data_IF_115777254374
#
_entry.id   IF_115777254374
#
_cell.length_a   1.000
_cell.length_b   1.000
_cell.length_c   1.000
_cell.angle_alpha   90.00
_cell.angle_beta   90.00
_cell.angle_gamma   90.00
#
_symmetry.space_group_name_H-M   'P 1'
#
loop_
_entity.id
_entity.type
_entity.pdbx_description
1 polymer ?
#
# COMPACT_ATOMS: atom_id res chain seq x y z
N UNK A 1 -16.57 16.97 -2.29
CA UNK A 1 -15.14 16.94 -1.32
C UNK A 1 -14.39 16.68 -0.15
N UNK A 2 -13.97 15.73 0.22
CA UNK A 2 -13.77 15.21 1.56
C UNK A 2 -12.21 15.58 1.80
N UNK A 3 -11.91 16.06 3.08
CA UNK A 3 -10.33 16.23 3.35
C UNK A 3 -9.88 15.74 4.33
N UNK A 4 -9.09 15.01 4.63
CA UNK A 4 -8.40 14.84 5.54
C UNK A 4 -7.19 15.42 5.45
N UNK A 5 -6.87 16.27 6.78
CA UNK A 5 -5.62 16.88 7.26
C UNK A 5 -4.56 16.13 7.91
N UNK A 6 -3.30 15.74 7.26
CA UNK A 6 -2.10 15.35 7.84
C UNK A 6 -2.29 13.98 8.84
N UNK A 7 -1.37 13.05 9.22
CA UNK A 7 -1.25 12.31 10.49
C UNK A 7 -0.46 11.21 9.45
N UNK A 8 -0.05 9.82 9.92
CA UNK A 8 0.74 8.64 9.48
C UNK A 8 -0.31 7.75 8.44
N UNK A 9 -1.50 7.66 9.03
CA UNK A 9 -2.95 7.23 8.25
C UNK A 9 -3.48 7.85 7.49
N UNK A 10 -3.29 9.10 7.65
CA UNK A 10 -4.51 9.93 6.56
C UNK A 10 -4.74 9.43 5.32
N UNK A 11 -3.74 8.83 4.71
CA UNK A 11 -4.11 8.53 3.14
C UNK A 11 -5.19 6.84 3.00
N UNK A 12 -4.67 6.19 4.33
CA UNK A 12 -5.63 4.82 4.16
C UNK A 12 -7.31 5.51 4.61
N UNK A 13 -7.14 6.57 5.53
CA UNK A 13 -8.40 7.29 5.62
C UNK A 13 -9.21 7.70 4.76
N UNK A 14 -8.24 8.82 3.98
CA UNK A 14 -9.28 8.96 2.66
C UNK A 14 -9.74 8.08 1.64
N UNK A 15 -8.49 6.99 1.64
CA UNK A 15 -9.16 5.68 0.91
C UNK A 15 -9.93 4.74 1.13
N UNK A 16 -10.25 4.70 2.78
CA UNK A 16 -11.44 3.66 3.11
C UNK A 16 -12.86 4.86 2.84
N UNK A 17 -12.49 6.10 3.29
CA UNK A 17 -13.69 7.34 2.79
C UNK A 17 -14.08 7.10 1.68
N UNK A 18 -13.34 6.58 0.41
CA UNK A 18 -13.50 6.89 -1.05
C UNK A 18 -13.93 5.42 -1.22
N UNK A 19 -13.95 4.49 -0.37
CA UNK A 19 -15.04 3.32 -0.55
C UNK A 19 -15.72 2.79 -0.16
N UNK A 20 -16.00 3.90 0.96
CA UNK A 20 -17.33 4.10 1.56
C UNK A 20 -19.06 4.36 0.99
N UNK A 21 -17.99 5.68 0.18
CA UNK A 21 -18.90 6.16 -0.41
C UNK A 21 -19.18 5.69 -1.85
N UNK A 22 -18.15 4.79 -2.80
CA UNK A 22 -18.55 3.96 -3.55
C UNK A 22 -19.40 2.28 -3.41
N UNK A 23 -18.82 1.93 -1.81
CA UNK A 23 -20.32 1.27 -1.28
C UNK A 23 -21.62 1.21 -1.36
N UNK A 24 -21.48 2.78 -1.17
CA UNK A 24 -22.89 3.47 -1.07
C UNK A 24 -23.56 3.61 -2.31
N UNK A 25 -22.71 3.97 -3.15
CA UNK A 25 -23.09 4.40 -5.05
C UNK A 25 -22.11 3.20 -5.78
N UNK A 26 -22.55 2.55 -6.07
CA UNK A 26 -22.04 1.42 -6.71
C UNK A 26 -22.03 1.55 -8.37
N UNK A 27 -22.81 2.61 -8.94
CA UNK A 27 -22.75 2.72 -10.23
C UNK A 27 -21.41 4.50 -10.66
N UNK A 28 -21.26 4.74 -9.38
CA UNK A 28 -20.29 6.25 -9.55
C UNK A 28 -18.64 6.13 -9.57
N UNK A 29 -17.91 6.40 -9.54
CA UNK A 29 -16.38 7.07 -9.31
C UNK A 29 -15.87 7.92 -8.17
N UNK A 30 -15.17 7.65 -7.56
CA UNK A 30 -14.79 8.89 -6.79
C UNK A 30 -13.00 8.70 -6.82
N UNK A 31 -12.40 9.94 -6.74
CA UNK A 31 -10.99 9.71 -6.76
C UNK A 31 -10.31 10.42 -5.61
N UNK A 32 -9.30 9.22 -5.17
CA UNK A 32 -8.71 9.12 -4.08
C UNK A 32 -7.40 9.78 -4.16
N UNK A 33 -6.64 10.94 -3.23
CA UNK A 33 -5.60 11.79 -3.60
C UNK A 33 -5.23 11.92 -2.48
N UNK A 34 -3.46 11.62 -2.53
CA UNK A 34 -2.74 12.33 -1.68
C UNK A 34 -1.39 12.85 -1.60
N UNK A 35 -1.40 13.55 -1.25
CA UNK A 35 -0.02 15.05 -1.89
C UNK A 35 0.67 15.14 0.02
N UNK A 36 1.97 15.23 -0.18
CA UNK A 36 2.58 15.74 0.76
C UNK A 36 3.97 16.24 -0.20
N UNK A 37 4.68 17.05 0.75
CA UNK A 37 5.93 18.05 0.53
C UNK A 37 6.75 17.94 1.63
N UNK A 38 7.24 16.71 2.62
CA UNK A 38 7.85 16.82 3.95
C UNK A 38 9.02 17.96 4.09
N UNK A 39 9.72 17.95 3.08
CA UNK A 39 11.13 18.95 2.87
C UNK A 39 10.67 20.10 2.07
N UNK A 40 9.93 20.72 1.93
CA UNK A 40 9.86 22.12 1.06
C UNK A 40 10.80 23.29 2.13
N UNK A 41 11.34 24.36 1.74
CA UNK A 41 11.96 24.15 0.29
C UNK A 41 12.97 23.02 0.05
N UNK A 42 12.92 22.10 -0.95
CA UNK A 42 13.91 21.29 -1.05
C UNK A 42 15.40 21.29 -0.85
N UNK A 43 16.23 20.78 -0.62
CA UNK A 43 17.69 20.34 -0.49
C UNK A 43 17.78 19.45 -1.86
N UNK A 44 19.06 20.40 -2.92
CA UNK A 44 19.99 19.12 -3.47
C UNK A 44 19.40 17.70 -3.21
N UNK A 45 18.97 16.46 -4.35
CA UNK A 45 19.00 15.40 -4.41
C UNK A 45 17.52 14.46 -3.39
N UNK A 46 16.91 15.26 -2.85
CA UNK A 46 15.86 14.96 -2.32
C UNK A 46 14.84 14.53 -3.54
N UNK A 47 13.81 13.36 -2.95
CA UNK A 47 12.76 12.72 -3.90
C UNK A 47 12.00 11.80 -3.32
N UNK A 48 11.49 12.51 -1.92
CA UNK A 48 10.14 12.18 -0.80
C UNK A 48 8.90 13.43 -1.25
N UNK A 49 8.85 13.98 -2.28
CA UNK A 49 7.73 14.76 -2.75
C UNK A 49 6.80 13.97 -3.31
N UNK A 50 5.60 14.06 -3.09
CA UNK A 50 5.16 12.99 -3.60
C UNK A 50 3.53 12.95 -4.32
N UNK A 51 3.10 13.20 -5.26
CA UNK A 51 1.53 12.95 -5.40
C UNK A 51 0.87 11.97 -5.94
N UNK A 52 -0.24 11.40 -5.08
CA UNK A 52 -0.76 10.00 -6.14
C UNK A 52 -2.64 10.37 -6.17
N UNK A 53 -3.17 9.89 -7.18
CA UNK A 53 -4.22 10.31 -7.71
C UNK A 53 -4.66 8.87 -7.71
N UNK A 54 -5.78 8.49 -7.20
CA UNK A 54 -6.03 6.78 -7.54
C UNK A 54 -7.63 7.16 -8.23
N UNK A 55 -8.23 6.78 -9.50
CA UNK A 55 -9.45 6.77 -9.94
C UNK A 55 -10.06 5.66 -9.53
N UNK A 56 -11.02 5.79 -8.39
CA UNK A 56 -11.63 4.47 -8.23
C UNK A 56 -13.16 4.22 -9.06
N UNK A 57 -13.56 2.74 -9.25
CA UNK A 57 -15.03 2.68 -9.75
C UNK A 57 -15.51 1.95 -9.02
N UNK A 58 -16.84 2.05 -8.74
CA UNK A 58 -17.64 1.25 -8.11
C UNK A 58 -17.66 -0.14 -8.90
N UNK A 59 -18.33 -1.39 -8.47
CA UNK A 59 -18.54 -2.68 -8.69
C UNK A 59 -19.43 -2.23 -10.13
N UNK A 60 -20.44 -1.50 -9.96
CA UNK A 60 -21.33 -1.41 -11.51
C UNK A 60 -21.12 -0.45 -12.46
N UNK A 61 -19.83 0.04 -12.29
CA UNK A 61 -19.79 1.07 -12.91
C UNK A 61 -19.16 0.82 -14.43
N UNK A 62 -20.01 0.80 -15.64
CA UNK A 62 -19.40 0.44 -16.76
C UNK A 62 -17.99 1.42 -17.28
N UNK A 63 -16.30 1.11 -17.14
CA UNK A 63 -15.33 1.69 -17.10
C UNK A 63 -14.95 1.50 -18.86
N UNK A 64 -15.59 0.78 -19.63
CA UNK A 64 -15.79 0.59 -20.83
C UNK A 64 -14.17 -0.31 -20.48
N UNK A 65 -13.34 -0.50 -19.53
CA UNK A 65 -11.83 -0.98 -19.61
C UNK A 65 -11.61 -1.87 -18.32
N UNK A 66 -10.75 -3.21 -18.35
CA UNK A 66 -10.50 -3.76 -17.21
C UNK A 66 -9.99 -2.92 -15.92
N UNK A 67 -10.32 -3.29 -15.17
CA UNK A 67 -9.17 -2.62 -13.72
C UNK A 67 -7.94 -3.09 -14.01
N UNK A 68 -7.54 -2.16 -13.19
CA UNK A 68 -5.59 -2.09 -12.89
C UNK A 68 -5.52 -3.15 -11.76
N UNK A 69 -6.49 -3.07 -10.84
CA UNK A 69 -6.10 -4.00 -9.57
C UNK A 69 -7.88 -3.74 -8.66
N UNK A 70 -8.09 -4.85 -8.11
CA UNK A 70 -9.00 -4.85 -6.88
C UNK A 70 -8.50 -4.29 -5.85
N UNK A 71 -8.92 -2.70 -5.20
CA UNK A 71 -8.60 -3.02 -3.43
C UNK A 71 -9.78 -2.72 -3.00
N UNK A 72 -9.22 -3.56 -1.67
CA UNK A 72 -10.11 -4.12 -0.43
C UNK A 72 -9.94 -2.86 0.47
N UNK A 73 -11.00 -2.67 1.44
CA UNK A 73 -11.02 -1.92 3.04
C UNK A 73 -9.74 -2.21 3.35
N UNK A 74 -8.96 -0.98 3.68
CA UNK A 74 -7.86 -0.88 4.77
C UNK A 74 -8.21 -1.54 6.08
N UNK A 75 -7.67 -2.09 7.00
CA UNK A 75 -8.24 -2.44 8.07
C UNK A 75 -7.30 -1.54 9.24
N UNK A 76 -7.59 -1.42 10.27
CA UNK A 76 -6.47 -0.43 11.31
C UNK A 76 -6.87 -0.83 12.61
N UNK A 77 -5.67 -1.49 13.33
CA UNK A 77 -5.35 -2.03 14.49
C UNK A 77 -5.13 -0.99 15.45
N UNK A 78 -4.83 -1.27 16.99
CA UNK A 78 -4.21 -0.86 17.68
C UNK A 78 -4.11 -1.76 18.98
N UNK A 79 -2.70 -1.05 18.89
CA UNK A 79 -1.87 -2.03 19.81
C UNK A 79 -2.17 -1.93 21.23
N UNK A 80 -3.30 -0.70 21.53
CA UNK A 80 -3.43 -1.09 23.08
C UNK A 80 -4.85 -1.73 23.56
N UNK A 81 -4.88 -2.17 22.30
CA UNK A 81 -6.58 -3.40 22.35
C UNK A 81 -5.73 -4.78 22.85
N UNK A 82 -4.41 -4.96 23.01
CA UNK A 82 -3.76 -6.13 23.72
C UNK A 82 -3.52 -5.93 24.48
N UNK A 83 -2.91 -7.29 25.39
CA UNK A 83 -2.37 -7.44 26.83
C UNK A 83 -1.01 -8.02 26.89
N UNK A 84 0.12 -7.66 27.56
CA UNK A 84 1.12 -7.78 27.30
C UNK A 84 1.64 -9.43 27.52
N UNK A 85 1.92 -10.36 26.82
CA UNK A 85 2.56 -11.37 27.26
C UNK A 85 4.30 -11.74 26.62
N UNK A 86 4.44 -12.90 27.25
CA UNK A 86 6.39 -13.32 27.17
C UNK A 86 5.63 -14.21 25.27
N UNK A 87 7.07 -13.81 25.02
CA UNK A 87 7.06 -14.52 23.52
C UNK A 87 6.83 -13.69 22.55
N UNK A 88 5.60 -12.59 22.90
CA UNK A 88 5.33 -11.60 21.47
C UNK A 88 5.39 -10.25 21.91
N UNK A 89 4.77 -9.31 21.22
CA UNK A 89 4.23 -8.13 21.17
C UNK A 89 2.77 -7.39 21.56
N UNK A 90 2.84 -6.40 21.79
CA UNK A 90 1.46 -5.58 21.25
C UNK A 90 1.31 -5.17 20.14
N UNK A 91 2.50 -4.72 19.33
CA UNK A 91 2.58 -4.72 18.16
C UNK A 91 2.91 -5.57 17.17
N UNK A 92 3.17 -6.73 17.34
CA UNK A 92 3.51 -8.05 16.92
C UNK A 92 1.91 -8.47 16.92
N UNK A 93 0.86 -8.60 17.86
CA UNK A 93 -0.18 -8.91 18.19
C UNK A 93 -1.40 -8.11 17.44
N UNK A 94 -1.33 -6.74 17.31
CA UNK A 94 -1.76 -5.56 16.51
C UNK A 94 -1.94 -5.87 15.10
N UNK A 95 -0.80 -5.82 14.71
CA UNK A 95 -0.34 -6.31 12.65
C UNK A 95 -0.71 -7.93 12.46
N UNK A 96 -0.57 -9.17 13.28
CA UNK A 96 -1.78 -10.06 12.82
C UNK A 96 -3.05 -10.03 12.73
N UNK A 97 -3.72 -9.31 13.55
CA UNK A 97 -5.03 -8.81 13.62
C UNK A 97 -5.50 -7.67 12.58
N UNK A 98 -4.32 -6.83 11.86
CA UNK A 98 -4.93 -6.24 11.72
C UNK A 98 -4.42 -7.02 10.29
N UNK A 99 -3.21 -7.40 9.82
CA UNK A 99 -3.50 -8.28 8.54
C UNK A 99 -4.51 -9.51 8.07
N UNK A 100 -5.02 -9.89 9.19
CA UNK A 100 -6.05 -11.32 9.33
C UNK A 100 -7.00 -10.25 9.04
N UNK A 101 -7.53 -9.19 9.47
CA UNK A 101 -8.77 -8.56 8.98
C UNK A 101 -8.44 -7.76 7.25
N UNK A 102 -7.58 -6.91 7.15
CA UNK A 102 -7.34 -6.72 5.41
C UNK A 102 -7.47 -8.08 4.46
N UNK A 103 -6.91 -9.15 5.09
CA UNK A 103 -6.94 -10.20 4.20
C UNK A 103 -8.05 -10.62 3.69
N UNK A 104 -9.50 -10.79 4.98
CA UNK A 104 -10.66 -11.03 5.09
C UNK A 104 -11.50 -9.73 4.73
N UNK A 105 -11.18 -8.67 4.32
CA UNK A 105 -11.70 -7.88 3.85
C UNK A 105 -11.52 -7.76 2.34
N UNK A 106 -10.34 -8.60 1.65
CA UNK A 106 -9.89 -8.84 0.15
C UNK A 106 -10.85 -10.42 -0.59
N UNK A 107 -11.08 -11.12 0.53
CA UNK A 107 -11.48 -12.22 0.16
C UNK A 107 -10.81 -13.21 0.00
N UNK A 108 -9.61 -13.27 0.50
CA UNK A 108 -8.04 -13.80 0.50
C UNK A 108 -7.41 -14.30 1.57
N UNK A 109 -7.09 -15.73 1.45
CA UNK A 109 -6.00 -16.32 3.02
C UNK A 109 -4.80 -15.43 3.25
N UNK A 110 -4.67 -15.18 4.30
CA UNK A 110 -3.04 -14.47 4.84
C UNK A 110 -1.91 -14.81 4.05
N UNK A 111 -1.93 -16.51 3.97
CA UNK A 111 -0.89 -17.47 3.33
C UNK A 111 -1.01 -16.94 1.42
N UNK A 112 -2.09 -16.59 0.68
CA UNK A 112 -1.83 -16.48 -0.29
C UNK A 112 -1.40 -14.76 -0.84
N UNK A 113 -0.67 -13.74 0.56
CA UNK A 113 -0.15 -12.74 0.28
C UNK A 113 1.61 -13.13 -0.06
N UNK A 114 1.91 -12.46 -1.36
CA UNK A 114 2.72 -12.99 -2.27
C UNK A 114 3.94 -11.59 -2.31
N UNK A 115 3.36 -10.41 -1.98
CA UNK A 115 4.43 -9.64 -1.89
C UNK A 115 3.92 -8.57 -1.01
N UNK A 116 5.19 -7.53 -0.14
CA UNK A 116 4.50 -6.56 0.76
C UNK A 116 5.15 -5.40 0.54
N UNK A 117 4.42 -4.56 0.57
CA UNK A 117 4.75 -2.96 0.29
C UNK A 117 4.70 -2.48 1.97
N UNK A 118 5.87 -1.42 2.12
CA UNK A 118 5.72 -1.13 3.78
C UNK A 118 6.82 0.30 3.39
N UNK A 119 5.78 1.39 4.29
CA UNK A 119 6.61 2.45 5.03
C UNK A 119 7.66 2.85 6.07
N UNK A 120 8.83 1.61 6.60
CA UNK A 120 9.09 1.73 7.78
C UNK A 120 10.27 2.73 7.77
N UNK A 121 10.52 2.92 6.95
CA UNK A 121 11.94 3.94 6.83
C UNK A 121 13.05 3.41 6.71
N UNK A 122 14.13 4.07 7.19
CA UNK A 122 15.65 3.47 6.75
C UNK A 122 16.82 4.45 7.28
N UNK A 123 17.52 3.68 8.66
CA UNK A 123 18.42 4.89 9.29
C UNK A 123 18.47 5.00 9.87
N UNK A 124 17.50 4.91 11.14
CA UNK A 124 16.73 5.47 12.28
C UNK A 124 16.13 4.29 13.39
N UNK A 125 16.32 4.52 14.23
CA UNK A 125 15.92 3.35 15.72
C UNK A 125 14.29 3.49 15.24
N UNK A 126 13.62 3.81 14.91
CA UNK A 126 11.96 4.35 15.01
C UNK A 126 11.79 2.87 13.29
N UNK A 127 12.80 2.94 12.25
CA UNK A 127 12.80 2.43 11.33
C UNK A 127 13.11 1.31 11.79
N UNK A 128 14.00 0.73 12.03
CA UNK A 128 14.16 -0.09 13.09
C UNK A 128 13.56 -0.79 13.26
N UNK A 129 12.57 0.02 14.48
CA UNK A 129 11.12 -0.60 15.42
C UNK A 129 10.16 -1.04 14.73
N UNK A 130 9.59 -0.20 13.62
CA UNK A 130 8.87 -0.31 12.98
C UNK A 130 8.99 -1.44 12.07
N UNK A 131 10.13 -1.64 11.49
CA UNK A 131 10.49 -2.67 10.55
C UNK A 131 10.58 -4.13 11.17
N UNK A 132 11.34 -4.50 12.68
CA UNK A 132 11.37 -5.36 13.69
C UNK A 132 9.88 -5.83 13.89
N UNK A 133 9.09 -4.96 14.36
CA UNK A 133 7.30 -5.88 14.71
C UNK A 133 6.57 -6.29 13.78
N UNK A 134 7.15 -5.83 12.28
CA UNK A 134 6.12 -6.31 10.63
C UNK A 134 7.09 -6.97 10.52
N UNK A 135 8.22 -7.31 10.42
CA UNK A 135 8.72 -8.53 9.93
C UNK A 135 8.94 -9.80 10.88
N UNK A 136 8.87 -9.56 12.26
CA UNK A 136 8.41 -11.14 13.13
C UNK A 136 7.06 -11.13 12.65
N UNK A 137 5.48 -10.34 12.37
CA UNK A 137 4.64 -10.61 12.38
C UNK A 137 4.95 -11.62 11.32
N UNK A 138 5.49 -10.85 10.12
CA UNK A 138 5.14 -11.78 8.83
C UNK A 138 5.61 -12.87 8.65
N UNK A 139 7.11 -13.22 9.33
CA UNK A 139 7.68 -14.48 9.54
C UNK A 139 6.88 -15.77 10.58
N UNK A 140 5.88 -14.82 11.62
CA UNK A 140 5.40 -15.67 12.61
C UNK A 140 3.57 -15.67 11.67
N UNK A 141 3.29 -15.15 10.56
CA UNK A 141 2.07 -15.70 9.75
C UNK A 141 2.31 -16.19 7.83
N UNK A 142 3.50 -15.90 7.53
CA UNK A 142 3.13 -16.00 5.83
C UNK A 142 4.03 -17.77 6.22
N UNK A 143 3.77 -18.72 5.31
CA UNK A 143 4.72 -19.70 5.45
C UNK A 143 6.14 -19.55 4.28
N UNK A 144 7.25 -19.60 4.73
CA UNK A 144 8.64 -19.67 3.29
C UNK A 144 8.29 -18.20 3.44
N UNK A 145 7.74 -17.43 4.21
CA UNK A 145 8.09 -16.19 4.01
C UNK A 145 10.07 -15.28 3.60
N UNK A 146 10.36 -15.18 2.70
CA UNK A 146 11.36 -14.61 2.32
C UNK A 146 11.18 -12.93 2.00
N UNK A 147 11.75 -12.49 3.40
CA UNK A 147 11.94 -11.05 3.65
C UNK A 147 12.69 -10.05 2.32
N UNK A 148 13.73 -10.54 1.54
CA UNK A 148 14.56 -10.33 0.80
C UNK A 148 13.99 -10.35 -0.76
N UNK A 149 13.07 -10.81 -1.03
CA UNK A 149 12.40 -11.49 -2.27
C UNK A 149 11.00 -10.85 -2.45
N UNK A 150 10.35 -10.93 -1.06
CA UNK A 150 8.71 -10.75 -0.80
C UNK A 150 8.54 -9.01 -0.44
N UNK A 151 9.14 -8.52 0.05
CA UNK A 151 9.15 -6.85 0.41
C UNK A 151 9.63 -5.96 -0.69
N UNK A 152 9.01 -4.49 -0.11
CA UNK A 152 9.38 -3.44 -0.85
C UNK A 152 9.34 -2.44 0.12
N UNK A 153 10.26 -1.59 0.73
CA UNK A 153 10.48 -0.45 1.38
C UNK A 153 10.73 0.55 0.87
N UNK A 154 9.02 1.17 0.67
CA UNK A 154 9.38 2.19 -0.08
C UNK A 154 10.29 3.29 -0.11
N UNK A 155 9.68 4.27 1.34
CA UNK A 155 10.36 5.41 2.16
C UNK A 155 12.00 4.96 2.40
N UNK A 156 12.20 3.23 1.92
CA UNK A 156 13.87 3.41 2.15
C UNK A 156 14.73 3.57 1.48
N UNK A 157 13.80 3.46 -0.30
CA UNK A 157 14.05 4.14 -1.41
C UNK A 157 14.03 5.91 -1.85
N UNK A 158 12.98 6.29 -1.31
CA UNK A 158 12.13 7.29 -1.50
C UNK A 158 12.47 8.52 -0.54
N UNK A 159 12.77 8.14 0.74
CA UNK A 159 13.04 9.05 2.17
C UNK A 159 11.44 8.90 2.35
N UNK A 160 11.10 9.91 3.34
CA UNK A 160 9.89 9.54 4.39
C UNK A 160 9.09 11.00 3.75
N UNK A 161 8.06 9.92 3.05
CA UNK A 161 6.62 10.82 1.98
C UNK A 161 5.61 11.39 2.84
N UNK A 162 5.80 11.80 4.41
CA UNK A 162 4.98 11.56 5.10
C UNK A 162 3.14 11.23 5.09
N UNK A 163 2.02 11.90 4.76
CA UNK A 163 0.93 11.76 4.54
C UNK A 163 0.71 10.82 3.17
N UNK A 164 1.92 11.13 2.48
CA UNK A 164 2.37 10.71 0.69
C UNK A 164 2.02 9.08 0.63
N UNK A 165 2.36 8.51 1.79
CA UNK A 165 3.20 7.22 1.67
C UNK A 165 2.39 6.28 1.74
N UNK A 166 0.74 6.71 2.23
CA UNK A 166 0.28 5.48 1.90
C UNK A 166 -0.09 4.84 0.29
N UNK A 167 -1.14 5.99 -0.50
CA UNK A 167 -1.27 6.05 -1.49
C UNK A 167 0.05 5.76 -2.56
N UNK A 168 1.02 5.87 -2.02
CA UNK A 168 2.65 5.55 -2.80
C UNK A 168 2.23 4.35 -2.91
N UNK A 169 2.42 3.91 -1.77
CA UNK A 169 2.56 2.32 -1.41
C UNK A 169 1.69 1.63 -2.29
N UNK A 170 0.14 2.07 -2.27
CA UNK A 170 -1.31 1.73 -3.08
C UNK A 170 -0.98 1.66 -4.64
N UNK A 171 -0.49 2.63 -4.83
CA UNK A 171 0.09 2.73 -6.10
C UNK A 171 1.11 1.92 -6.93
N UNK A 172 2.53 1.74 -6.04
CA UNK A 172 3.33 0.68 -6.43
C UNK A 172 3.09 -0.81 -6.35
N UNK A 173 1.88 -1.01 -5.35
CA UNK A 173 1.54 -2.42 -5.28
C UNK A 173 0.28 -2.90 -6.87
N UNK A 174 -0.57 -1.60 -6.93
CA UNK A 174 -1.41 -1.88 -8.28
C UNK A 174 -0.15 -2.03 -9.32
N UNK A 175 0.71 -1.31 -9.81
CA UNK A 175 1.65 -1.49 -10.78
C UNK A 175 2.02 -3.13 -10.69
N UNK A 176 2.99 -3.00 -9.71
CA UNK A 176 3.60 -4.40 -9.47
C UNK A 176 2.54 -5.88 -9.62
N UNK A 177 1.53 -6.38 -8.87
CA UNK A 177 0.25 -6.87 -9.17
C UNK A 177 -0.35 -6.62 -10.91
N UNK A 178 -0.85 -5.85 -11.70
CA UNK A 178 -0.68 -5.75 -12.52
C UNK A 178 0.02 -6.44 -13.62
N UNK A 179 1.61 -6.27 -13.45
CA UNK A 179 2.65 -7.14 -14.20
C UNK A 179 2.75 -8.16 -13.92
N UNK A 180 3.00 -8.61 -12.61
CA UNK A 180 3.65 -10.09 -11.74
C UNK A 180 2.44 -10.85 -11.27
N UNK A 181 1.24 -10.38 -10.96
CA UNK A 181 0.18 -11.21 -10.18
C UNK A 181 0.11 -11.53 -8.86
N UNK A 182 -0.24 -12.28 -8.13
CA UNK A 182 -0.03 -12.39 -6.86
C UNK A 182 -0.93 -11.38 -6.03
N UNK A 183 -1.36 -11.33 -4.92
CA UNK A 183 -2.34 -10.27 -3.98
C UNK A 183 -0.74 -9.64 -3.17
N UNK A 184 -1.13 -8.34 -3.07
CA UNK A 184 -0.04 -7.47 -2.42
C UNK A 184 -0.67 -7.26 -0.67
N UNK A 185 0.05 -7.47 -0.17
CA UNK A 185 -0.12 -6.51 1.14
C UNK A 185 0.71 -4.95 1.38
N UNK A 186 -0.29 -3.95 1.43
CA UNK A 186 0.44 -2.78 2.28
C UNK A 186 0.26 -2.44 3.16
N UNK A 187 1.15 -2.36 3.92
CA UNK A 187 1.56 -2.05 5.42
C UNK A 187 1.76 -0.21 5.32
N UNK A 188 1.13 -0.01 6.21
CA UNK A 188 0.96 1.88 7.09
C UNK A 188 2.11 1.48 8.52
N UNK A 189 3.36 1.58 8.45
CA UNK A 189 4.02 1.77 9.77
C UNK A 189 4.26 2.75 10.27
N UNK A 190 3.99 4.17 10.06
CA UNK A 190 4.03 4.83 10.16
C UNK A 190 3.64 5.53 12.10
N UNK A 191 2.57 4.94 11.91
CA UNK A 191 2.08 5.25 13.00
C UNK A 191 1.74 3.43 14.25
N UNK A 192 2.76 3.44 15.04
CA UNK A 192 3.09 2.01 15.27
C UNK A 192 2.30 1.93 16.44
N UNK A 193 1.30 2.43 16.74
CA UNK A 193 0.17 2.72 18.16
C UNK A 193 -1.09 2.01 16.92
N UNK A 194 -1.44 2.10 15.65
CA UNK A 194 -2.11 2.34 14.74
C UNK A 194 -1.97 1.30 13.65
N UNK A 195 -1.31 0.57 13.28
CA UNK A 195 -1.09 -0.59 12.13
C UNK A 195 -2.13 -0.42 11.33
N UNK A 196 -2.11 -0.31 10.04
CA UNK A 196 -2.97 -0.28 8.90
C UNK A 196 -2.30 -0.90 8.16
N UNK A 197 -3.20 -2.01 7.50
CA UNK A 197 -3.15 -2.76 6.39
C UNK A 197 -4.31 -2.55 5.44
N UNK A 198 -3.93 -3.09 4.27
CA UNK A 198 -4.90 -3.22 2.91
C UNK A 198 -4.13 -3.86 1.78
N UNK A 199 -4.98 -5.22 0.83
CA UNK A 199 -4.60 -6.25 -0.10
C UNK A 199 -4.99 -5.34 -1.13
N UNK A 200 -4.03 -5.52 -2.19
CA UNK A 200 -4.51 -4.97 -3.57
C UNK A 200 -4.40 -6.42 -4.07
N UNK A 201 -5.67 -6.89 -5.03
CA UNK A 201 -5.71 -7.95 -5.68
C UNK A 201 -5.38 -7.50 -7.38
N UNK A 202 -4.54 -8.76 -7.98
CA UNK A 202 -4.49 -8.61 -9.53
C UNK A 202 -5.88 -8.48 -10.27
N UNK A 203 -5.61 -7.82 -11.65
CA UNK A 203 -6.69 -7.66 -12.40
C UNK A 203 -6.85 -9.51 -13.06
N UNK A 204 -8.56 -9.80 -13.65
CA UNK A 204 -8.49 -11.00 -14.10
C UNK A 204 -7.71 -11.07 -15.11
N UNK A 205 -6.27 -10.07 -16.03
CA UNK A 205 -5.71 -10.36 -17.23
C UNK A 205 -4.67 -9.17 -16.82
N UNK A 206 -3.42 -9.91 -16.55
CA UNK A 206 -2.08 -9.25 -16.31
C UNK A 206 -1.94 -8.52 -17.84
N UNK A 207 -1.03 -7.39 -17.48
CA UNK A 207 0.21 -6.82 -18.76
C UNK A 207 1.48 -6.94 -17.81
N UNK A 208 1.71 -7.77 -18.70
CA UNK A 208 3.21 -8.21 -18.14
C UNK A 208 3.70 -7.57 -19.14
N UNK A 209 5.81 -7.65 -18.41
CA UNK A 209 6.75 -6.57 -18.62
C UNK A 209 7.35 -7.25 -20.23
N UNK A 210 7.48 -6.89 -21.53
CA UNK A 210 7.57 -7.44 -22.51
C UNK A 210 9.28 -6.41 -22.84
N UNK A 211 10.31 -6.51 -22.72
CA UNK A 211 11.60 -5.68 -22.94
C UNK A 211 11.87 -5.83 -23.62
N UNK A 212 11.38 -6.50 -25.03
CA UNK A 212 11.56 -6.45 -26.19
C UNK A 212 10.46 -5.80 -26.92
N UNK A 213 9.45 -5.16 -26.24
CA UNK A 213 8.45 -4.27 -26.92
C UNK A 213 8.41 -2.97 -26.21
N UNK A 214 8.22 -2.15 -27.61
CA UNK A 214 8.58 -0.50 -27.58
C UNK A 214 6.93 -0.43 -26.85
N UNK A 215 6.87 -0.22 -25.32
CA UNK A 215 6.27 0.72 -24.54
C UNK A 215 5.49 2.01 -24.95
N UNK A 216 4.77 1.89 -25.63
CA UNK A 216 4.23 3.13 -26.53
C UNK A 216 3.72 3.99 -25.44
N UNK A 217 3.53 3.97 -24.08
CA UNK A 217 3.01 4.43 -23.05
C UNK A 217 3.81 5.20 -21.91
N UNK A 218 5.08 5.23 -22.23
CA UNK A 218 6.19 5.27 -20.95
C UNK A 218 7.57 5.51 -21.53
N UNK A 219 7.37 6.45 -22.46
CA UNK A 219 8.71 6.63 -22.90
C UNK A 219 9.39 8.17 -22.79
N UNK A 220 10.46 8.26 -22.10
CA UNK A 220 10.91 9.49 -21.64
C UNK A 220 12.85 8.84 -21.82
N UNK A 221 13.49 9.78 -22.60
CA UNK A 221 15.11 9.03 -22.56
C UNK A 221 15.84 7.75 -22.53
N UNK A 222 15.29 6.79 -23.68
CA UNK A 222 15.67 5.75 -24.14
C UNK A 222 15.36 4.61 -22.47
N UNK A 223 14.24 5.36 -21.60
CA UNK A 223 13.71 4.83 -20.27
C UNK A 223 12.20 4.18 -20.71
N UNK A 224 11.82 2.65 -20.21
CA UNK A 224 10.35 2.32 -20.10
C UNK A 224 10.30 2.85 -18.66
N UNK A 225 9.20 3.45 -18.54
CA UNK A 225 8.85 3.73 -16.97
C UNK A 225 8.15 2.60 -17.18
N UNK A 226 7.87 1.97 -15.62
CA UNK A 226 6.62 1.90 -15.71
C UNK A 226 5.51 2.43 -15.43
N UNK A 227 4.10 2.10 -15.96
CA UNK A 227 3.26 2.54 -16.34
C UNK A 227 2.37 3.58 -14.95
N UNK A 228 1.93 4.96 -15.56
CA UNK A 228 1.32 5.57 -15.09
C UNK A 228 0.09 5.94 -15.16
N UNK A 229 -0.58 4.79 -15.93
CA UNK A 229 -1.75 4.61 -16.30
C UNK A 229 -2.23 3.60 -17.03
N UNK A 230 -3.73 2.70 -17.03
CA UNK A 230 -3.94 2.03 -17.41
C UNK A 230 -4.67 2.21 -19.00
#
# INVERSE_FOLDING_TARGET
>A
MHITQGGANAGFTSLNNALDYLQANPDKTVWAINWDAPNFPPTDAQINENLVVLFLAGPNFNTEREPLAWISRAATGNTQAFERKVGTTRAVQAWKATIDEAARNAGVAVPDLEYIFHDAGKGSDASSSRLAALSQTLTETLPEYDYMKQTFNTTGLLGDMGTGSALTNVALAIGRINHFGGNALVAGTTDPEHPVAVVVRPPSKLTPIDPTKDWFRARGGNNAYLPWWG
#
